data_IF_029769096554
#
_entry.id   IF_029769096554
#
_cell.length_a   1.000
_cell.length_b   1.000
_cell.length_c   1.000
_cell.angle_alpha   90.00
_cell.angle_beta   90.00
_cell.angle_gamma   90.00
#
_symmetry.space_group_name_H-M   'P 1'
#
loop_
_entity.id
_entity.type
_entity.pdbx_description
1 polymer ?
#
# COMPACT_ATOMS: atom_id res chain seq x y z
N UNK A 1 -1.15 -7.22 21.01
CA UNK A 1 -1.71 -7.65 20.15
C UNK A 1 -0.61 -8.61 19.05
N UNK A 2 -1.40 -9.13 18.92
CA UNK A 2 -0.26 -10.21 17.86
C UNK A 2 -0.20 -9.70 16.46
N UNK A 3 1.34 -9.32 16.03
CA UNK A 3 1.32 -8.55 14.80
C UNK A 3 0.82 -9.16 13.83
N UNK A 4 0.99 -9.18 12.74
CA UNK A 4 -0.04 -9.86 11.16
C UNK A 4 1.01 -10.25 10.70
N UNK A 5 1.42 -11.37 11.06
CA UNK A 5 2.68 -11.92 10.44
C UNK A 5 2.39 -12.58 8.74
N UNK A 6 1.26 -12.44 8.47
CA UNK A 6 1.10 -12.95 6.86
C UNK A 6 1.21 -11.65 5.74
N UNK A 7 0.90 -10.25 6.53
CA UNK A 7 1.31 -9.19 5.54
C UNK A 7 1.94 -8.65 6.11
N UNK A 8 3.24 -8.75 7.04
CA UNK A 8 4.45 -8.30 7.33
C UNK A 8 5.13 -8.77 6.39
N UNK A 9 5.25 -8.58 5.39
CA UNK A 9 6.34 -8.93 4.12
C UNK A 9 7.00 -7.88 3.36
N UNK A 10 8.39 -7.32 3.38
CA UNK A 10 8.44 -6.20 2.73
C UNK A 10 8.90 -6.91 1.33
N UNK A 11 9.10 -6.16 0.17
CA UNK A 11 10.00 -6.30 -1.04
C UNK A 11 10.83 -5.80 -0.65
N UNK A 12 12.53 -6.73 -1.39
CA UNK A 12 13.81 -7.11 -1.49
C UNK A 12 14.13 -5.72 -2.62
N UNK A 13 15.02 -4.76 -2.55
CA UNK A 13 16.10 -4.34 -3.39
C UNK A 13 15.84 -4.91 -4.85
N UNK A 14 16.56 -6.12 -4.33
CA UNK A 14 16.84 -6.84 -5.64
C UNK A 14 15.78 -6.79 -6.75
N UNK A 15 14.14 -6.83 -5.58
CA UNK A 15 13.04 -7.00 -6.83
C UNK A 15 13.19 -5.43 -7.68
N UNK A 16 13.33 -4.74 -7.24
CA UNK A 16 13.18 -3.16 -8.08
C UNK A 16 14.25 -3.15 -8.76
N UNK A 17 15.33 -3.40 -8.43
CA UNK A 17 16.55 -3.59 -9.50
C UNK A 17 15.96 -4.74 -10.94
N UNK A 18 15.87 -6.00 -10.85
CA UNK A 18 15.77 -6.95 -11.58
C UNK A 18 14.33 -6.24 -12.34
N UNK A 19 13.51 -5.36 -11.89
CA UNK A 19 12.16 -4.92 -12.60
C UNK A 19 12.58 -3.73 -13.39
N UNK A 20 13.52 -3.31 -12.89
CA UNK A 20 13.89 -1.76 -13.99
C UNK A 20 14.99 -2.27 -14.96
N UNK A 21 15.86 -3.74 -14.43
CA UNK A 21 16.42 -3.87 -15.91
C UNK A 21 15.89 -4.79 -17.08
N UNK A 22 14.65 -5.06 -16.60
CA UNK A 22 13.17 -5.96 -17.53
C UNK A 22 12.65 -4.98 -18.33
N UNK A 23 12.70 -3.60 -17.71
CA UNK A 23 11.69 -2.34 -17.87
C UNK A 23 12.91 -1.35 -18.19
N UNK A 24 13.92 -0.86 -18.78
CA UNK A 24 14.44 0.06 -18.83
C UNK A 24 14.02 1.71 -19.23
N UNK A 25 12.92 1.32 -20.01
CA UNK A 25 12.01 2.59 -20.45
C UNK A 25 11.31 2.71 -19.45
N UNK A 26 10.78 2.85 -18.31
CA UNK A 26 9.27 3.00 -16.94
C UNK A 26 10.22 4.20 -16.39
N UNK A 27 9.59 5.17 -16.44
CA UNK A 27 10.03 6.26 -15.90
C UNK A 27 9.09 7.25 -15.48
N UNK A 28 8.04 6.25 -14.67
CA UNK A 28 6.76 6.81 -14.00
C UNK A 28 6.35 6.03 -12.99
N UNK A 29 6.52 5.73 -11.72
CA UNK A 29 6.10 4.41 -10.92
C UNK A 29 5.28 5.56 -9.77
N UNK A 30 4.03 4.83 -10.01
CA UNK A 30 2.92 4.51 -8.60
C UNK A 30 2.89 4.13 -7.83
N UNK A 31 3.68 4.47 -6.71
CA UNK A 31 3.31 3.97 -5.20
C UNK A 31 1.98 4.11 -5.14
N UNK A 32 1.19 2.90 -4.25
CA UNK A 32 -0.67 2.49 -3.90
C UNK A 32 -0.23 1.94 -2.90
N UNK A 33 -1.40 2.66 -1.95
CA UNK A 33 -1.78 2.46 -1.02
C UNK A 33 -3.17 2.08 -0.34
N UNK A 34 -4.10 1.31 -0.07
CA UNK A 34 -5.60 1.17 0.59
C UNK A 34 -5.66 1.81 1.24
N UNK A 35 -6.53 3.05 1.62
CA UNK A 35 -7.10 3.37 2.87
C UNK A 35 -8.58 3.08 3.57
N UNK A 36 -8.69 3.14 4.61
CA UNK A 36 -9.66 2.46 5.46
C UNK A 36 -10.96 2.68 4.74
N UNK A 37 -11.48 3.49 3.85
CA UNK A 37 -12.41 3.65 2.85
C UNK A 37 -12.51 2.58 1.53
N UNK A 38 -11.02 1.84 1.41
CA UNK A 38 -11.06 1.17 0.03
C UNK A 38 -10.65 1.91 -1.30
N UNK A 39 -10.39 3.02 -0.84
CA UNK A 39 -9.91 3.56 -2.08
C UNK A 39 -8.32 3.91 -2.15
N UNK A 40 -7.59 3.54 -3.20
CA UNK A 40 -6.33 3.98 -3.43
C UNK A 40 -5.97 5.06 -3.54
N UNK A 41 -4.73 4.74 -2.75
CA UNK A 41 -4.21 6.63 -2.90
C UNK A 41 -2.44 6.41 -2.81
N UNK A 42 -1.80 7.50 -3.37
CA UNK A 42 -0.50 7.71 -3.34
C UNK A 42 0.44 8.67 -4.02
N UNK A 43 1.26 8.48 -4.64
CA UNK A 43 2.20 9.52 -5.39
C UNK A 43 2.86 9.37 -6.33
N UNK A 44 3.17 9.30 -7.50
CA UNK A 44 4.05 9.29 -8.70
C UNK A 44 5.21 9.29 -8.39
N UNK A 45 6.21 8.62 -8.37
CA UNK A 45 7.62 8.39 -8.42
C UNK A 45 8.95 8.38 -9.30
N UNK A 46 10.08 8.84 -9.45
CA UNK A 46 11.17 8.57 -11.16
C UNK A 46 11.47 7.49 -9.99
N UNK A 47 12.50 6.46 -11.18
CA UNK A 47 13.13 5.08 -10.94
C UNK A 47 13.93 4.99 -9.51
N UNK A 48 15.02 6.42 -9.23
CA UNK A 48 15.88 6.89 -8.09
C UNK A 48 14.89 6.56 -6.84
N UNK A 49 13.69 6.98 -6.64
CA UNK A 49 13.29 7.49 -5.94
C UNK A 49 12.38 5.83 -5.16
N UNK A 50 11.93 5.38 -6.53
CA UNK A 50 11.74 3.85 -6.29
C UNK A 50 12.62 2.97 -5.43
N UNK A 51 13.98 2.95 -6.18
CA UNK A 51 15.34 2.55 -5.42
C UNK A 51 15.06 2.48 -3.76
N UNK A 52 14.95 3.76 -3.76
CA UNK A 52 15.23 4.39 -2.65
C UNK A 52 14.11 3.65 -1.41
N UNK A 53 12.89 3.96 -1.92
CA UNK A 53 11.49 3.26 -1.41
C UNK A 53 11.89 1.42 -0.71
N UNK A 54 12.35 0.99 -1.66
CA UNK A 54 13.00 -0.49 -1.38
C UNK A 54 14.01 -0.52 -0.72
N UNK A 55 14.76 0.20 -0.80
CA UNK A 55 15.74 0.20 0.37
C UNK A 55 15.57 0.50 1.92
N UNK A 56 15.16 1.81 1.86
CA UNK A 56 14.79 2.43 3.08
C UNK A 56 13.13 2.52 3.71
N UNK A 57 12.54 2.41 2.80
CA UNK A 57 10.73 3.13 2.83
C UNK A 57 11.06 4.08 2.80
N UNK A 58 9.62 4.63 2.69
CA UNK A 58 9.70 6.46 2.42
C UNK A 58 8.66 6.79 3.39
N UNK A 59 8.34 7.98 4.35
CA UNK A 59 7.18 8.51 5.04
C UNK A 59 6.28 9.30 4.24
N UNK A 60 4.93 8.64 4.76
CA UNK A 60 3.63 9.51 4.47
C UNK A 60 2.96 9.99 5.77
N UNK A 61 2.22 11.45 5.94
CA UNK A 61 1.57 11.47 7.07
C UNK A 61 1.08 10.28 7.64
N UNK A 62 0.81 10.31 8.71
CA UNK A 62 0.00 8.95 9.23
C UNK A 62 -1.68 9.04 9.37
N UNK A 63 -2.03 10.09 9.12
CA UNK A 63 -3.15 10.17 8.85
C UNK A 63 -4.19 9.79 7.11
N UNK A 64 -3.04 9.37 6.49
CA UNK A 64 -3.37 9.35 5.11
C UNK A 64 -3.69 7.85 4.86
N UNK A 65 -4.23 7.24 5.80
CA UNK A 65 -4.67 5.92 5.86
C UNK A 65 -6.16 5.71 6.55
N UNK A 66 -6.39 7.07 7.19
CA UNK A 66 -8.04 7.30 7.60
C UNK A 66 -8.86 8.54 7.04
N UNK A 67 -8.23 8.80 6.11
CA UNK A 67 -9.10 10.11 5.45
C UNK A 67 -10.58 9.34 4.67
N UNK A 68 -11.48 10.22 5.00
CA UNK A 68 -12.69 10.16 4.80
C UNK A 68 -12.83 9.91 2.72
N UNK A 69 -14.11 9.20 2.48
CA UNK A 69 -13.93 8.91 0.79
C UNK A 69 -14.07 10.27 0.19
N UNK A 70 -13.91 11.95 0.57
CA UNK A 70 -13.97 12.75 -0.02
C UNK A 70 -12.20 13.09 0.22
N UNK A 71 -11.76 12.71 0.93
CA UNK A 71 -9.91 12.69 1.04
C UNK A 71 -10.06 14.10 2.69
N UNK A 72 -11.32 14.17 3.15
CA UNK A 72 -11.10 14.73 4.16
C UNK A 72 -10.09 14.28 5.38
N UNK A 73 -9.67 14.78 6.45
CA UNK A 73 -9.20 14.23 7.84
C UNK A 73 -10.92 13.56 8.77
N UNK A 74 -9.83 12.85 8.88
CA UNK A 74 -11.32 12.10 10.12
C UNK A 74 -10.86 12.82 11.54
N UNK A 75 -11.30 13.97 12.28
CA UNK A 75 -10.91 14.30 13.20
C UNK A 75 -11.10 13.75 14.85
N UNK A 76 -11.58 12.66 14.58
CA UNK A 76 -12.02 11.64 16.06
C UNK A 76 -11.14 10.82 15.88
N UNK A 77 -10.10 10.48 15.06
CA UNK A 77 -9.27 9.78 15.21
C UNK A 77 -8.04 10.56 15.63
N UNK A 78 -8.12 11.76 16.04
CA UNK A 78 -6.88 12.08 16.93
C UNK A 78 -5.63 12.04 16.05
N UNK A 79 -5.28 11.73 14.61
CA UNK A 79 -3.97 11.87 14.17
C UNK A 79 -3.65 13.08 13.44
N UNK A 80 -4.65 13.65 13.56
CA UNK A 80 -4.17 15.25 12.92
C UNK A 80 -4.12 16.10 13.86
N UNK A 81 -4.71 16.33 14.81
CA UNK A 81 -4.84 17.38 16.39
C UNK A 81 -4.31 17.31 16.89
N UNK A 82 -4.44 16.26 17.46
CA UNK A 82 -3.35 15.60 18.62
C UNK A 82 -2.36 14.39 18.47
N UNK A 83 -1.94 13.85 17.65
CA UNK A 83 -0.60 13.16 17.38
C UNK A 83 0.05 14.33 15.71
N UNK A 84 -0.64 15.55 15.65
CA UNK A 84 0.17 16.31 14.85
C UNK A 84 0.36 15.63 13.20
N UNK A 85 -0.27 14.71 12.88
CA UNK A 85 -0.39 14.15 11.62
C UNK A 85 1.52 13.50 11.30
N UNK A 86 1.73 13.09 12.35
CA UNK A 86 3.11 12.51 12.63
C UNK A 86 3.51 11.49 11.03
N UNK A 87 4.89 11.45 10.70
CA UNK A 87 4.78 10.75 9.80
C UNK A 87 4.88 9.11 10.06
N UNK A 88 4.28 8.67 9.43
CA UNK A 88 4.57 6.80 9.49
C UNK A 88 5.18 6.39 7.94
N UNK A 89 5.78 5.29 8.39
CA UNK A 89 6.59 4.62 7.64
C UNK A 89 5.71 3.87 6.32
N UNK A 90 5.86 3.69 5.24
CA UNK A 90 5.14 2.93 4.13
C UNK A 90 6.27 2.11 3.28
N UNK A 91 6.38 0.81 3.16
CA UNK A 91 6.93 -0.31 2.46
C UNK A 91 7.17 -0.84 1.42
N UNK A 92 7.46 -0.91 0.35
CA UNK A 92 6.80 -2.23 -0.81
C UNK A 92 6.30 -3.58 -0.21
N UNK A 93 5.19 -3.79 -0.88
CA UNK A 93 4.65 -4.85 -0.73
C UNK A 93 5.41 -6.25 -2.11
N UNK A 94 6.12 -7.22 -1.91
CA UNK A 94 6.88 -8.22 -2.14
C UNK A 94 5.84 -8.70 -4.11
N UNK A 95 6.11 -8.20 -5.10
CA UNK A 95 5.80 -9.17 -6.04
C UNK A 95 4.97 -8.10 -6.50
N UNK A 96 4.09 -6.77 -6.14
CA UNK A 96 3.24 -5.92 -6.70
C UNK A 96 3.82 -5.10 -7.81
N UNK A 97 5.27 -4.95 -8.19
CA UNK A 97 6.02 -3.86 -9.20
C UNK A 97 5.74 -4.24 -9.89
N UNK A 98 4.61 -4.27 -10.76
CA UNK A 98 4.44 -4.57 -12.36
C UNK A 98 4.25 -3.29 -13.60
N UNK A 99 4.42 -2.81 -14.33
CA UNK A 99 4.22 -2.18 -15.89
C UNK A 99 2.87 -1.73 -15.43
N UNK A 100 2.34 -0.77 -16.09
CA UNK A 100 0.84 -0.15 -15.81
C UNK A 100 0.26 0.40 -17.14
N UNK A 101 0.33 -0.09 -18.36
CA UNK A 101 0.19 0.15 -19.86
C UNK A 101 -1.08 1.43 -19.71
N UNK A 102 -2.08 1.15 -19.11
CA UNK A 102 -2.90 1.87 -19.13
C UNK A 102 -3.22 3.54 -18.41
N UNK A 103 -1.84 3.63 -17.75
CA UNK A 103 -1.41 4.92 -17.71
C UNK A 103 -0.12 5.62 -18.35
N UNK A 104 -0.05 4.84 -19.24
CA UNK A 104 1.25 5.17 -20.16
C UNK A 104 2.12 4.14 -20.34
N UNK A 105 2.86 4.45 -21.74
CA UNK A 105 3.59 3.04 -22.52
C UNK A 105 4.91 3.24 -21.04
N UNK A 106 5.24 4.14 -20.75
CA UNK A 106 6.63 4.04 -19.33
C UNK A 106 6.02 4.01 -18.18
N UNK A 107 4.67 3.59 -17.99
CA UNK A 107 4.48 4.09 -16.44
C UNK A 107 4.35 1.98 -15.47
N UNK A 108 4.39 2.23 -14.62
CA UNK A 108 4.68 1.34 -13.80
C UNK A 108 3.71 1.44 -12.31
N UNK A 109 3.65 0.08 -11.89
CA UNK A 109 3.11 0.62 -9.65
C UNK A 109 3.44 -0.32 -8.82
N UNK A 110 3.25 -0.20 -7.91
CA UNK A 110 3.67 -0.89 -6.73
C UNK A 110 2.93 -0.38 -5.68
N UNK A 111 2.27 -1.46 -4.90
CA UNK A 111 1.25 -1.64 -3.80
C UNK A 111 2.39 -1.46 -2.01
N UNK A 112 2.34 -0.68 -1.25
CA UNK A 112 2.77 -0.69 -0.26
C UNK A 112 1.88 -0.52 1.42
N UNK A 113 2.03 -1.34 2.25
CA UNK A 113 1.29 -1.19 3.65
C UNK A 113 2.62 -0.04 4.37
N UNK A 114 2.03 0.27 5.42
CA UNK A 114 1.93 1.52 6.50
C UNK A 114 2.65 0.57 7.67
N UNK A 115 3.59 1.38 8.49
CA UNK A 115 4.06 0.37 9.25
C UNK A 115 4.52 1.98 10.64
N UNK A 116 4.67 1.74 11.36
CA UNK A 116 5.27 2.02 12.32
C UNK A 116 6.65 3.21 12.30
N UNK A 117 6.92 3.64 13.21
CA UNK A 117 8.44 4.22 12.63
C UNK A 117 9.42 2.74 13.55
N UNK A 118 9.08 2.32 14.57
CA UNK A 118 9.43 0.84 15.08
C UNK A 118 9.99 0.12 14.14
N UNK A 119 8.85 0.24 13.15
CA UNK A 119 9.10 -1.01 12.10
C UNK A 119 7.89 -1.88 11.99
N UNK A 120 6.83 -2.10 13.78
CA UNK A 120 5.50 -2.63 13.38
C UNK A 120 4.79 -2.33 12.61
N UNK A 121 3.97 -3.11 11.67
CA UNK A 121 2.56 -2.97 11.21
C UNK A 121 1.68 -2.27 11.70
N UNK A 122 1.75 -0.97 10.92
CA UNK A 122 -0.08 -0.27 11.46
C UNK A 122 -0.84 -0.41 11.72
N UNK A 123 -1.68 -0.27 12.52
CA UNK A 123 -2.85 -1.20 12.73
C UNK A 123 -4.12 -0.77 12.35
N UNK A 124 -4.20 0.32 11.71
CA UNK A 124 -5.24 1.24 10.36
C UNK A 124 -5.37 0.60 9.20
N UNK A 125 -3.81 -0.06 8.82
CA UNK A 125 -3.58 -0.44 7.29
C UNK A 125 -4.84 -1.65 7.10
N UNK A 126 -5.90 -1.55 6.18
CA UNK A 126 -6.99 -2.73 6.05
C UNK A 126 -5.97 -3.94 5.54
N UNK A 127 -5.12 -3.86 4.63
CA UNK A 127 -3.96 -4.79 4.75
C UNK A 127 -3.34 -5.55 5.79
N UNK A 128 -2.71 -4.99 6.93
CA UNK A 128 -2.15 -5.52 7.80
C UNK A 128 -3.49 -6.14 8.86
N UNK A 129 -4.60 -5.46 9.02
CA UNK A 129 -6.21 -5.65 9.63
C UNK A 129 -6.61 -7.16 8.77
N UNK A 130 -6.38 -7.21 7.55
CA UNK A 130 -6.48 -9.02 6.53
C UNK A 130 -5.50 -9.90 7.27
N UNK A 131 -4.14 -9.39 7.32
CA UNK A 131 -3.21 -10.26 7.29
C UNK A 131 -3.74 -11.04 9.10
N UNK A 132 -4.26 -9.90 9.85
CA UNK A 132 -4.11 -10.61 11.31
C UNK A 132 -5.10 -11.85 11.51
N UNK A 133 -6.16 -11.10 10.11
CA UNK A 133 -7.57 -12.58 9.94
C UNK A 133 -6.90 -13.80 9.36
N UNK A 134 -5.84 -13.59 8.84
CA UNK A 134 -5.76 -14.80 8.15
C UNK A 134 -4.68 -15.50 9.20
N UNK A 135 -3.72 -14.72 9.77
CA UNK A 135 -2.88 -15.07 10.50
C UNK A 135 -4.13 -15.98 11.94
N UNK A 136 -5.01 -15.83 12.12
CA UNK A 136 -6.21 -16.08 13.03
C UNK A 136 -6.57 -17.76 12.58
N UNK A 137 -6.69 -17.48 11.21
CA UNK A 137 -7.55 -18.87 9.98
C UNK A 137 -6.41 -19.65 10.22
N UNK A 138 -5.64 -19.33 10.47
CA UNK A 138 -3.93 -20.12 10.11
C UNK A 138 -3.95 -20.91 11.62
N UNK A 139 -3.52 -20.02 12.68
CA UNK A 139 -3.65 -21.27 13.73
C UNK A 139 -4.89 -21.88 14.21
N UNK A 140 -5.98 -21.93 13.56
CA UNK A 140 -7.04 -22.94 13.47
C UNK A 140 -6.84 -23.34 12.45
N UNK A 141 -5.84 -23.94 11.72
CA UNK A 141 -5.39 -25.11 10.64
C UNK A 141 -6.49 -24.96 9.03
N UNK A 142 -6.91 -23.75 9.23
CA UNK A 142 -7.98 -22.96 8.48
C UNK A 142 -7.18 -22.41 7.23
N UNK A 143 -7.63 -22.27 5.65
CA UNK A 143 -6.90 -21.80 4.89
C UNK A 143 -8.59 -21.07 4.33
N UNK A 144 -8.81 -19.70 4.61
CA UNK A 144 -9.55 -19.20 3.84
C UNK A 144 -9.53 -18.74 1.95
N UNK A 145 -10.65 -19.62 1.18
CA UNK A 145 -10.74 -19.20 -0.32
C UNK A 145 -11.97 -18.03 0.07
N UNK A 146 -11.57 -17.06 -0.72
CA UNK A 146 -12.22 -15.98 -1.46
C UNK A 146 -12.48 -15.86 -2.98
N UNK A 147 -13.45 -16.15 -4.06
CA UNK A 147 -13.86 -15.23 -4.81
C UNK A 147 -15.00 -14.07 -4.80
N UNK A 148 -14.12 -13.32 -5.50
CA UNK A 148 -14.76 -11.52 -5.88
C UNK A 148 -15.83 -11.70 -7.34
N UNK A 149 -16.59 -11.43 -7.15
CA UNK A 149 -17.22 -11.31 -8.68
C UNK A 149 -17.80 -9.84 -8.58
N UNK A 150 -16.91 -8.95 -9.79
CA UNK A 150 -17.23 -7.39 -9.83
C UNK A 150 -18.11 -7.24 -11.18
N UNK A 151 -19.18 -6.50 -10.25
CA UNK A 151 -20.57 -5.88 -11.03
C UNK A 151 -19.84 -4.46 -10.96
N UNK A 152 -20.14 -3.87 -12.40
CA UNK A 152 -19.98 -2.68 -12.67
C UNK A 152 -21.06 -2.30 -13.86
N UNK A 153 -21.17 -0.45 -14.02
CA UNK A 153 -21.73 0.18 -15.30
C UNK A 153 -21.19 0.37 -15.98
N UNK A 154 -21.13 0.20 -16.94
CA UNK A 154 -20.48 1.40 -18.27
C UNK A 154 -21.55 2.28 -18.77
N UNK A 155 -21.29 4.05 -18.01
CA UNK A 155 -22.48 4.35 -18.52
C UNK A 155 -22.04 5.50 -19.50
N UNK A 156 -23.09 5.86 -20.53
CA UNK A 156 -22.36 7.39 -21.36
C UNK A 156 -22.96 8.47 -20.07
N UNK A 157 -21.86 9.64 -20.20
CA UNK A 157 -22.02 11.12 -19.69
C UNK A 157 -22.91 11.74 -20.65
N UNK A 158 -24.26 11.44 -20.60
CA UNK A 158 -25.01 12.26 -21.01
C UNK A 158 -25.87 13.20 -20.40
#
# INVERSE_FOLDING_TARGET
MTHAQSSHQIASLAEAEAFFAAHPDVDAVDIIFTNMCGVPRGKRLRRHEVLAVYKDGRFLPGSAVIVDITGRDTEETGLVWEDGDADRHIRPIPGTLVPAPWAGPKAAQFLTGFYELDGTPNDLDPRHVLGRVLDRLAGHGLTPDVAVELEFYLVDAK
#
